data_IF_051040200360
#
_entry.id   IF_051040200360
#
_cell.length_a   1.000
_cell.length_b   1.000
_cell.length_c   1.000
_cell.angle_alpha   90.00
_cell.angle_beta   90.00
_cell.angle_gamma   90.00
#
_symmetry.space_group_name_H-M   'P 1'
#
loop_
_entity.id
_entity.type
_entity.pdbx_description
1 polymer ?
#
# COMPACT_ATOMS: atom_id res chain seq x y z
N UNK A 1 40.87 -16.40 -16.45
CA UNK A 1 39.95 -15.53 -15.42
C UNK A 1 39.01 -15.28 -15.98
N UNK A 2 38.01 -16.06 -15.57
CA UNK A 2 36.44 -16.21 -15.94
C UNK A 2 35.85 -15.79 -15.15
N UNK A 3 35.59 -14.29 -14.80
CA UNK A 3 34.73 -13.34 -13.81
C UNK A 3 32.97 -13.79 -14.47
N UNK A 4 32.59 -14.84 -14.14
CA UNK A 4 31.31 -15.56 -14.39
C UNK A 4 30.51 -14.67 -13.60
N UNK A 5 29.92 -13.40 -14.42
CA UNK A 5 28.93 -12.77 -13.59
C UNK A 5 27.28 -13.45 -13.90
N UNK A 6 26.97 -14.08 -12.63
CA UNK A 6 26.10 -14.37 -12.78
C UNK A 6 25.32 -13.41 -12.31
N UNK A 7 23.74 -13.31 -13.51
CA UNK A 7 23.08 -12.68 -13.27
C UNK A 7 22.00 -13.24 -12.20
N UNK A 8 21.27 -11.84 -11.29
CA UNK A 8 20.51 -12.15 -10.31
C UNK A 8 18.94 -12.76 -11.28
N UNK A 9 19.04 -14.01 -11.54
CA UNK A 9 18.03 -14.46 -11.49
C UNK A 9 17.40 -15.70 -10.48
N UNK A 10 16.54 -14.87 -9.18
CA UNK A 10 15.60 -15.83 -9.04
C UNK A 10 14.20 -14.99 -9.21
N UNK A 11 13.80 -14.91 -10.23
CA UNK A 11 12.30 -14.28 -10.92
C UNK A 11 10.77 -14.95 -10.11
N UNK A 12 11.35 -15.29 -8.58
CA UNK A 12 10.27 -14.48 -7.38
C UNK A 12 9.41 -13.18 -8.40
N UNK A 13 8.04 -12.68 -8.49
CA UNK A 13 8.49 -11.87 -8.21
C UNK A 13 8.89 -10.86 -6.65
N UNK A 14 9.50 -10.01 -7.05
CA UNK A 14 9.79 -9.06 -6.31
C UNK A 14 8.97 -8.09 -5.20
N UNK A 15 9.20 -7.99 -3.64
CA UNK A 15 7.99 -7.59 -2.71
C UNK A 15 8.58 -6.05 -3.30
N UNK A 16 9.39 -5.66 -3.40
CA UNK A 16 9.27 -4.45 -4.17
C UNK A 16 8.61 -4.01 -5.04
N UNK A 17 8.85 -4.66 -6.07
CA UNK A 17 8.06 -4.60 -7.32
C UNK A 17 6.86 -4.29 -7.14
N UNK A 18 6.36 -5.63 -6.38
CA UNK A 18 4.11 -5.70 -5.93
C UNK A 18 3.99 -4.42 -5.44
N UNK A 19 5.15 -3.58 -4.42
CA UNK A 19 4.87 -2.53 -3.90
C UNK A 19 4.67 -1.40 -4.58
N UNK A 20 5.78 -1.39 -6.02
CA UNK A 20 5.66 -0.09 -6.61
C UNK A 20 4.28 -0.07 -8.00
N UNK A 21 4.09 -1.56 -8.03
CA UNK A 21 3.39 -1.93 -8.77
C UNK A 21 1.36 -1.17 -7.77
N UNK A 22 1.90 -1.57 -7.09
CA UNK A 22 0.10 -1.07 -6.23
C UNK A 22 0.22 0.32 -6.22
N UNK A 23 1.37 0.90 -6.03
CA UNK A 23 1.46 3.19 -5.89
C UNK A 23 1.22 3.49 -7.45
N UNK A 24 1.43 2.45 -8.36
CA UNK A 24 0.56 3.27 -9.78
C UNK A 24 -0.59 3.22 -10.22
N UNK A 25 -1.36 2.77 -9.96
CA UNK A 25 -2.89 3.09 -10.22
C UNK A 25 -3.43 4.39 -9.63
N UNK A 26 -2.69 4.56 -7.96
CA UNK A 26 -3.04 5.90 -7.19
C UNK A 26 -2.37 6.94 -7.52
N UNK A 27 -1.18 6.93 -8.28
CA UNK A 27 -0.17 8.08 -8.76
C UNK A 27 -0.99 8.35 -9.87
N UNK A 28 -1.71 7.11 -11.02
CA UNK A 28 -1.88 7.94 -12.00
C UNK A 28 -3.26 8.37 -11.80
N UNK A 29 -3.85 8.13 -10.16
CA UNK A 29 -5.81 8.51 -10.66
C UNK A 29 -5.42 10.19 -9.81
N UNK A 30 -4.20 10.38 -8.94
CA UNK A 30 -4.16 11.55 -8.49
C UNK A 30 -3.76 12.38 -9.69
N UNK A 31 -2.79 12.11 -10.40
CA UNK A 31 -2.32 13.13 -11.42
C UNK A 31 -3.61 13.25 -12.53
N UNK A 32 -4.53 12.31 -12.96
CA UNK A 32 -5.93 12.74 -13.69
C UNK A 32 -6.66 13.59 -13.15
N UNK A 33 -6.72 14.15 -11.59
CA UNK A 33 -7.30 14.59 -10.92
C UNK A 33 -7.02 15.84 -10.42
N UNK A 34 -5.53 16.26 -11.11
CA UNK A 34 -4.78 17.34 -10.56
C UNK A 34 -5.71 19.05 -11.27
N UNK A 35 -6.12 19.63 -10.43
CA UNK A 35 -7.00 20.51 -10.63
C UNK A 35 -6.31 22.01 -10.35
N UNK A 36 -6.45 22.88 -11.18
CA UNK A 36 -5.92 24.00 -10.24
C UNK A 36 -6.10 24.78 -8.94
N UNK A 37 -7.38 24.21 -8.72
CA UNK A 37 -8.58 24.65 -7.38
C UNK A 37 -8.54 23.51 -5.96
N UNK A 38 -7.06 22.63 -6.19
CA UNK A 38 -6.93 21.64 -5.33
C UNK A 38 -5.35 22.28 -4.69
N UNK A 39 -5.11 23.72 -5.06
CA UNK A 39 -4.00 24.26 -4.18
C UNK A 39 -2.64 23.41 -4.70
N UNK A 40 -2.94 22.65 -5.56
CA UNK A 40 -1.19 21.34 -6.11
C UNK A 40 -1.24 20.18 -5.05
N UNK A 41 -2.44 19.71 -4.66
CA UNK A 41 -2.48 18.71 -3.39
C UNK A 41 -2.35 17.92 -4.61
N UNK A 42 -3.27 17.49 -5.39
CA UNK A 42 -2.83 15.81 -5.84
C UNK A 42 -1.73 16.32 -6.73
N UNK A 43 -1.39 16.86 -7.79
CA UNK A 43 -0.15 16.72 -8.22
C UNK A 43 0.88 16.36 -6.70
N UNK A 44 0.87 17.28 -5.44
CA UNK A 44 2.31 17.14 -4.48
C UNK A 44 1.95 15.61 -3.98
N UNK A 45 0.61 14.74 -3.61
CA UNK A 45 0.52 13.65 -3.47
C UNK A 45 1.21 12.59 -4.47
N UNK A 46 0.85 13.18 -6.01
CA UNK A 46 1.30 12.61 -7.43
C UNK A 46 2.57 11.81 -6.89
N UNK A 47 3.33 13.14 -6.71
CA UNK A 47 4.93 13.15 -6.89
C UNK A 47 5.57 12.41 -5.48
N UNK A 48 4.58 12.75 -3.93
CA UNK A 48 5.08 12.01 -3.02
C UNK A 48 5.07 10.05 -3.17
N UNK A 49 3.77 9.76 -4.45
CA UNK A 49 3.45 8.27 -4.33
C UNK A 49 5.04 7.71 -5.81
N UNK A 50 5.33 8.78 -6.29
CA UNK A 50 5.95 8.33 -7.44
C UNK A 50 7.42 8.23 -6.84
N UNK A 51 7.90 9.22 -5.82
CA UNK A 51 8.89 9.20 -4.51
C UNK A 51 8.94 7.81 -4.30
N UNK A 52 7.78 7.74 -3.36
CA UNK A 52 7.98 6.04 -2.53
C UNK A 52 7.95 5.08 -3.67
N UNK A 53 7.59 5.18 -4.64
CA UNK A 53 7.89 3.59 -5.54
C UNK A 53 9.00 3.99 -6.36
N UNK A 54 10.08 5.22 -6.55
CA UNK A 54 11.46 4.86 -6.39
C UNK A 54 12.49 4.65 -5.58
N UNK A 55 11.78 5.01 -4.18
CA UNK A 55 12.44 4.29 -3.16
C UNK A 55 12.30 2.81 -2.72
N UNK A 56 11.46 1.99 -2.37
CA UNK A 56 10.93 1.24 -2.61
C UNK A 56 11.37 -0.12 -3.46
N UNK A 57 11.91 0.76 -5.40
CA UNK A 57 12.53 -0.35 -5.98
C UNK A 57 14.25 0.34 -5.81
N UNK A 58 14.52 0.51 -4.63
CA UNK A 58 15.78 0.72 -4.42
C UNK A 58 16.73 0.03 -3.13
N UNK A 59 15.27 -0.70 -2.53
CA UNK A 59 15.07 -1.90 -1.59
C UNK A 59 16.16 -3.16 -1.39
N UNK A 60 16.34 -3.94 -1.21
CA UNK A 60 16.28 -5.72 -1.16
C UNK A 60 15.08 -6.09 -0.69
N UNK A 61 14.78 -7.27 -1.04
CA UNK A 61 13.79 -8.32 -0.38
C UNK A 61 14.01 -8.44 1.09
N UNK A 62 15.33 -8.24 1.83
CA UNK A 62 15.67 -8.54 3.02
C UNK A 62 15.77 -7.10 4.11
N UNK A 63 15.61 -6.21 3.34
CA UNK A 63 15.64 -4.77 4.42
C UNK A 63 14.28 -5.05 5.34
N UNK A 64 14.77 -4.64 6.33
CA UNK A 64 14.01 -4.82 7.69
C UNK A 64 12.04 -4.48 7.88
N UNK A 65 12.06 -3.17 6.78
CA UNK A 65 10.20 -2.59 6.43
C UNK A 65 9.77 -3.81 5.59
N UNK A 66 11.04 -4.55 4.58
CA UNK A 66 10.17 -5.32 3.66
C UNK A 66 9.79 -6.33 4.25
N UNK A 67 10.93 -7.29 5.35
CA UNK A 67 10.58 -8.20 6.19
C UNK A 67 9.26 -8.20 6.97
N UNK A 68 9.42 -7.32 7.57
CA UNK A 68 8.47 -6.98 8.26
C UNK A 68 7.25 -6.81 7.78
N UNK A 69 6.79 -5.82 6.41
CA UNK A 69 5.75 -6.68 5.80
C UNK A 69 4.99 -7.90 5.15
N UNK A 70 6.18 -8.83 5.00
CA UNK A 70 6.16 -10.20 4.73
C UNK A 70 5.81 -10.99 5.50
N UNK A 71 6.00 -11.19 7.28
CA UNK A 71 6.18 -11.24 8.29
C UNK A 71 4.11 -11.25 8.39
N UNK A 72 4.30 -9.82 8.31
CA UNK A 72 2.39 -9.16 8.56
C UNK A 72 1.44 -9.65 7.11
N UNK A 73 2.11 -10.51 6.35
CA UNK A 73 1.38 -10.96 5.17
C UNK A 73 0.65 -10.29 4.35
N UNK A 74 1.23 -8.93 4.06
CA UNK A 74 1.48 -7.70 3.04
C UNK A 74 1.87 -8.31 1.63
N UNK A 75 2.46 -9.21 1.69
CA UNK A 75 2.67 -10.36 -0.26
C UNK A 75 2.42 -11.27 0.14
N UNK A 76 0.73 -11.48 -0.68
CA UNK A 76 -0.21 -12.78 -0.66
C UNK A 76 -0.64 -12.75 -2.68
N UNK A 77 -0.61 -13.94 -2.87
CA UNK A 77 -0.99 -14.26 -4.36
C UNK A 77 -0.53 -13.47 -5.17
N UNK A 78 0.87 -12.93 -5.25
CA UNK A 78 1.08 -12.20 -6.08
C UNK A 78 1.02 -10.95 -6.61
N UNK A 79 0.25 -10.10 -5.29
CA UNK A 79 -0.07 -8.85 -4.91
C UNK A 79 0.41 -8.31 -3.55
N UNK A 80 0.57 -6.73 -3.33
CA UNK A 80 0.85 -6.10 -2.36
C UNK A 80 -0.53 -5.94 -1.66
N UNK A 81 -0.90 -6.38 -0.71
CA UNK A 81 -2.07 -6.07 0.20
C UNK A 81 -1.60 -5.16 1.64
N UNK A 82 -1.70 -3.98 1.44
CA UNK A 82 -1.02 -3.34 3.08
C UNK A 82 -2.33 -3.11 4.21
N UNK A 83 -3.00 -3.88 3.86
CA UNK A 83 -4.86 -3.67 4.46
C UNK A 83 -5.42 -2.27 4.14
N UNK A 84 -6.44 -2.40 5.19
CA UNK A 84 -7.21 -1.23 4.97
C UNK A 84 -6.79 0.13 5.64
N UNK A 85 -5.60 0.05 6.78
CA UNK A 85 -5.15 0.95 7.52
C UNK A 85 -4.18 1.67 6.56
N UNK A 86 -3.20 0.84 5.92
CA UNK A 86 -2.05 0.73 5.45
C UNK A 86 -2.18 1.35 3.86
N UNK A 87 -3.45 0.93 2.99
CA UNK A 87 -4.20 1.63 1.96
C UNK A 87 -4.34 3.52 2.95
N UNK A 88 -5.00 3.40 3.93
CA UNK A 88 -5.65 4.63 4.01
C UNK A 88 -4.45 5.65 4.25
N UNK A 89 -3.10 5.49 5.16
CA UNK A 89 -2.20 6.33 5.23
C UNK A 89 -1.92 6.56 3.59
N UNK A 90 -1.49 5.56 2.28
CA UNK A 90 -0.93 5.40 1.27
C UNK A 90 -1.53 6.53 0.34
N UNK A 91 -3.24 6.26 0.62
CA UNK A 91 -3.93 7.37 -0.21
C UNK A 91 -4.17 8.86 0.85
N UNK A 92 -3.50 9.23 2.11
CA UNK A 92 -3.61 10.19 2.60
C UNK A 92 -2.27 10.99 2.65
N UNK A 93 -0.70 10.08 2.05
CA UNK A 93 -0.15 10.40 1.75
C UNK A 93 0.41 11.89 0.82
N UNK A 94 1.34 12.82 1.54
CA UNK A 94 1.38 13.72 0.86
C UNK A 94 -0.19 15.16 0.99
N UNK A 95 -1.24 14.32 0.68
CA UNK A 95 -2.34 15.18 0.62
C UNK A 95 -2.15 16.32 1.24
N UNK A 96 -2.30 16.73 2.56
CA UNK A 96 -2.37 17.34 3.18
C UNK A 96 -1.17 18.34 3.76
N UNK A 97 -0.41 17.47 4.12
CA UNK A 97 0.92 18.32 4.28
C UNK A 97 2.39 17.66 3.80
N UNK A 98 3.13 17.59 3.32
CA UNK A 98 4.42 17.10 2.79
C UNK A 98 5.40 17.04 3.81
N UNK A 99 5.64 16.36 5.25
CA UNK A 99 6.41 16.38 6.20
C UNK A 99 7.61 14.80 6.11
N UNK A 100 7.14 14.23 5.55
CA UNK A 100 7.67 13.06 6.08
C UNK A 100 8.25 12.30 4.49
N UNK A 101 9.24 11.41 4.20
CA UNK A 101 9.82 11.01 3.47
C UNK A 101 8.91 9.26 3.71
N UNK A 102 9.60 8.50 2.17
CA UNK A 102 9.17 7.50 1.66
C UNK A 102 9.43 6.71 2.71
N UNK A 103 10.81 6.55 3.28
CA UNK A 103 11.17 5.84 4.44
C UNK A 103 9.97 5.44 5.49
N UNK A 104 9.88 6.78 5.69
CA UNK A 104 8.42 7.08 6.96
C UNK A 104 7.31 6.31 6.74
N UNK A 105 6.93 6.82 5.49
CA UNK A 105 5.66 6.05 5.49
C UNK A 105 5.32 4.71 4.83
N UNK A 106 6.97 3.77 4.50
CA UNK A 106 6.39 1.90 4.40
C UNK A 106 6.87 1.83 5.95
N UNK A 107 7.73 2.69 7.37
CA UNK A 107 7.50 2.12 8.43
C UNK A 107 5.78 2.16 9.03
N UNK A 108 5.18 3.56 8.95
CA UNK A 108 3.74 3.14 8.75
C UNK A 108 3.05 1.99 8.35
N UNK A 109 3.01 2.05 7.17
CA UNK A 109 2.32 0.98 6.41
C UNK A 109 2.64 -0.23 6.96
N UNK A 110 4.16 -0.84 7.48
CA UNK A 110 4.51 -2.05 8.40
C UNK A 110 3.90 -2.29 9.93
N UNK A 111 4.22 -0.91 10.20
CA UNK A 111 3.25 -0.86 11.59
C UNK A 111 1.80 -1.38 11.66
N UNK A 112 1.16 -0.54 10.81
CA UNK A 112 -0.47 -0.90 10.51
C UNK A 112 -0.59 -2.22 10.30
N UNK A 113 -0.16 -2.71 9.81
CA UNK A 113 -0.39 -4.28 9.07
C UNK A 113 0.31 -5.59 10.57
N UNK A 114 1.25 -5.18 11.24
CA UNK A 114 1.68 -5.61 12.19
C UNK A 114 0.38 -5.63 13.50
N UNK A 115 -0.29 -4.60 13.29
CA UNK A 115 -1.18 -4.64 14.44
C UNK A 115 -2.58 -5.11 14.19
N UNK A 116 -2.80 -5.46 12.95
CA UNK A 116 -3.76 -6.63 12.39
C UNK A 116 -3.26 -8.09 13.12
N UNK A 117 -1.80 -8.41 12.81
CA UNK A 117 -1.36 -9.72 13.37
C UNK A 117 -1.43 -9.73 15.01
N UNK A 118 -1.91 -8.86 15.02
CA UNK A 118 -1.76 -8.82 17.03
C UNK A 118 -3.28 -8.87 17.49
N UNK A 119 -4.28 -9.90 17.55
CA UNK A 119 -5.31 -9.75 18.20
C UNK A 119 -5.17 -9.28 19.60
N UNK A 120 -5.96 -8.13 19.83
CA UNK A 120 -5.78 -7.23 20.85
C UNK A 120 -6.33 -8.44 22.69
N UNK A 121 -5.40 -8.50 23.12
CA UNK A 121 -5.59 -9.40 24.57
C UNK A 121 -6.97 -8.60 24.76
N UNK A 122 -7.89 -9.49 24.46
CA UNK A 122 -9.38 -9.30 24.00
C UNK A 122 -9.87 -8.48 26.02
N UNK A 123 -10.51 -7.48 26.70
CA UNK A 123 -10.97 -7.49 27.41
C UNK A 123 -11.26 -8.75 28.13
N UNK A 124 -10.70 -9.47 29.45
CA UNK A 124 -11.05 -10.43 29.93
C UNK A 124 -13.01 -10.73 29.89
N UNK A 125 -12.88 -11.76 29.14
CA UNK A 125 -14.52 -12.47 29.12
C UNK A 125 -14.82 -12.64 31.01
N UNK A 126 -15.73 -11.00 31.45
CA UNK A 126 -16.28 -11.75 32.81
C UNK A 126 -17.10 -12.41 31.76
N UNK A 127 -17.77 -13.56 32.88
CA UNK A 127 -18.66 -14.65 32.42
C UNK A 127 -20.33 -14.37 32.35
N UNK A 128 -20.87 -14.30 30.76
CA UNK A 128 -22.14 -14.51 30.99
C UNK A 128 -22.63 -14.18 29.33
N UNK A 129 -23.41 -14.93 28.47
CA UNK A 129 -24.15 -14.51 27.90
C UNK A 129 -24.15 -14.85 26.29
N UNK A 130 -24.31 -16.12 25.83
CA UNK A 130 -24.82 -17.00 24.37
C UNK A 130 -24.04 -16.49 22.92
N UNK A 131 -24.43 -17.36 22.13
CA UNK A 131 -23.44 -17.43 21.20
C UNK A 131 -24.52 -16.64 19.87
N UNK A 132 -24.06 -15.62 19.32
CA UNK A 132 -24.48 -15.38 17.95
C UNK A 132 -24.03 -15.82 16.75
N UNK A 133 -24.87 -16.15 15.80
CA UNK A 133 -24.11 -16.74 14.58
C UNK A 133 -23.08 -16.43 13.87
N UNK A 134 -22.13 -16.80 13.55
CA UNK A 134 -21.33 -15.88 11.88
C UNK A 134 -21.64 -16.68 11.32
N UNK A 135 -21.67 -15.50 10.10
CA UNK A 135 -22.49 -15.42 8.75
C UNK A 135 -20.94 -15.07 8.32
N UNK A 136 -20.11 -16.07 7.73
CA UNK A 136 -18.89 -15.56 6.72
C UNK A 136 -19.50 -15.42 5.53
N UNK A 137 -18.93 -14.09 5.13
CA UNK A 137 -18.95 -13.31 4.31
C UNK A 137 -17.52 -12.84 3.50
N UNK A 138 -17.73 -13.47 1.98
CA UNK A 138 -16.89 -14.05 1.26
C UNK A 138 -15.77 -12.57 0.80
N UNK A 139 -14.68 -13.07 0.39
CA UNK A 139 -13.30 -12.22 0.13
C UNK A 139 -13.74 -11.44 -1.15
N UNK A 140 -13.19 -10.13 -1.05
CA UNK A 140 -13.48 -9.52 -2.38
C UNK A 140 -12.28 -8.20 -2.25
N UNK A 141 -11.42 -8.68 -3.52
CA UNK A 141 -10.33 -8.23 -3.91
C UNK A 141 -10.55 -7.21 -4.19
N UNK A 142 -9.49 -5.93 -4.46
CA UNK A 142 -9.91 -4.41 -4.30
C UNK A 142 -10.67 -4.18 -5.98
N UNK A 143 -11.57 -3.39 -5.39
CA UNK A 143 -12.17 -2.59 -6.28
C UNK A 143 -12.18 -1.01 -6.35
N UNK A 144 -11.03 -0.96 -7.73
CA UNK A 144 -10.85 0.42 -7.43
C UNK A 144 -12.31 1.45 -7.98
N UNK A 145 -12.59 2.47 -7.65
CA UNK A 145 -13.16 3.28 -7.95
C UNK A 145 -13.18 3.71 -9.07
N UNK A 146 -14.57 3.76 -9.98
CA UNK A 146 -14.71 3.85 -11.60
C UNK A 146 -14.62 5.64 -11.32
N UNK A 147 -14.31 6.04 -12.83
CA UNK A 147 -14.31 7.38 -12.99
C UNK A 147 -15.74 7.63 -13.04
N UNK A 148 -16.18 9.02 -12.88
CA UNK A 148 -17.58 9.48 -13.46
C UNK A 148 -17.65 9.42 -14.51
N UNK A 149 -18.69 8.93 -15.04
CA UNK A 149 -19.46 9.21 -16.24
C UNK A 149 -19.87 10.47 -16.51
N UNK A 150 -19.17 11.38 -17.31
CA UNK A 150 -19.72 12.88 -17.46
C UNK A 150 -18.83 14.25 -17.17
N UNK A 151 -18.04 14.04 -18.16
CA UNK A 151 -17.45 15.80 -18.16
C UNK A 151 -17.04 15.49 -19.41
N UNK A 152 -17.52 16.66 -20.17
CA UNK A 152 -18.12 16.39 -21.86
C UNK A 152 -16.71 16.90 -22.63
N UNK A 153 -16.54 16.45 -23.82
CA UNK A 153 -15.53 16.79 -24.62
C UNK A 153 -16.02 18.30 -25.52
N UNK A 154 -14.86 18.98 -26.07
CA UNK A 154 -14.82 20.29 -26.45
C UNK A 154 -15.28 20.02 -28.20
N UNK A 155 -15.88 20.57 -28.59
CA UNK A 155 -16.52 20.51 -30.15
C UNK A 155 -15.10 20.70 -30.86
#
# INVERSE_FOLDING_TARGET
MESTWYPREDFGVLKTWMIADYLRPYTQWRINRADPCDDGRNARAAIGLIDAAAYVMQLDDDEPVIVRMAIAGCFARGHFDPGPEGEALIRRWHYDEAVAGPAELFQAVAASAERVLRPEPGPRADRGGRPVAVTSGTGRGPALPRPREGEAAPA
#
